data_IF_601445408912
#
_entry.id   IF_601445408912
#
_cell.length_a   1.000
_cell.length_b   1.000
_cell.length_c   1.000
_cell.angle_alpha   90.00
_cell.angle_beta   90.00
_cell.angle_gamma   90.00
#
_symmetry.space_group_name_H-M   'P 1'
#
loop_
_entity.id
_entity.type
_entity.pdbx_description
1 polymer ?
#
# COMPACT_ATOMS: atom_id res chain seq x y z
N UNK A 1 -30.54 -18.44 -7.86
CA UNK A 1 -29.59 -17.69 -6.29
C UNK A 1 -28.34 -18.26 -6.31
N UNK A 2 -27.54 -19.10 -6.90
CA UNK A 2 -25.98 -19.00 -6.53
C UNK A 2 -25.23 -17.80 -7.65
N UNK A 3 -26.15 -17.29 -8.66
CA UNK A 3 -25.16 -16.46 -9.33
C UNK A 3 -25.59 -14.93 -8.72
N UNK A 4 -26.48 -14.95 -8.22
CA UNK A 4 -26.88 -13.95 -7.20
C UNK A 4 -26.30 -13.44 -6.11
N UNK A 5 -25.42 -14.50 -4.90
CA UNK A 5 -24.67 -14.59 -3.94
C UNK A 5 -23.57 -14.39 -4.52
N UNK A 6 -22.86 -14.47 -5.75
CA UNK A 6 -21.85 -14.58 -6.42
C UNK A 6 -21.37 -13.00 -6.92
N UNK A 7 -22.47 -12.60 -6.99
CA UNK A 7 -22.43 -11.32 -8.18
C UNK A 7 -22.67 -10.29 -6.37
N UNK A 8 -22.98 -10.27 -5.20
CA UNK A 8 -22.87 -9.77 -4.50
C UNK A 8 -21.68 -9.82 -3.29
N UNK A 9 -21.13 -11.30 -3.08
CA UNK A 9 -19.65 -11.39 -2.67
C UNK A 9 -18.81 -10.62 -3.40
N UNK A 10 -18.78 -10.51 -4.90
CA UNK A 10 -17.90 -9.70 -5.64
C UNK A 10 -18.04 -8.16 -5.71
N UNK A 11 -19.31 -7.37 -5.53
CA UNK A 11 -19.52 -6.13 -5.33
C UNK A 11 -18.91 -5.70 -3.64
N UNK A 12 -19.21 -6.29 -2.90
CA UNK A 12 -18.64 -6.07 -1.03
C UNK A 12 -17.37 -6.50 -1.75
N UNK A 13 -16.48 -7.26 -2.16
CA UNK A 13 -15.07 -7.80 -1.99
C UNK A 13 -14.52 -6.13 -2.97
N UNK A 14 -15.22 -5.76 -3.91
CA UNK A 14 -15.15 -4.46 -4.53
C UNK A 14 -15.13 -3.50 -3.74
N UNK A 15 -16.07 -2.76 -3.22
CA UNK A 15 -16.06 -1.90 -2.10
C UNK A 15 -15.10 -2.30 -0.81
N UNK A 16 -14.88 -2.98 -0.16
CA UNK A 16 -13.80 -3.17 0.53
C UNK A 16 -12.34 -3.17 -0.02
N UNK A 17 -12.06 -3.38 -1.38
CA UNK A 17 -11.18 -3.02 -2.50
C UNK A 17 -10.80 -1.72 -2.21
N UNK A 18 -12.08 -1.22 -1.82
CA UNK A 18 -12.07 0.22 -2.28
C UNK A 18 -11.83 1.37 -1.38
N UNK A 19 -12.10 1.07 -0.42
CA UNK A 19 -11.54 1.67 0.92
C UNK A 19 -10.07 1.37 1.49
N UNK A 20 -9.48 0.66 0.78
CA UNK A 20 -8.09 0.44 0.75
C UNK A 20 -7.29 1.19 0.06
N UNK A 21 -8.06 1.17 -1.50
CA UNK A 21 -7.30 2.23 -2.45
C UNK A 21 -7.54 3.40 -1.74
N UNK A 22 -8.86 4.37 -1.27
CA UNK A 22 -8.59 5.59 -0.42
C UNK A 22 -7.36 5.53 0.44
N UNK A 23 -7.01 4.85 1.06
CA UNK A 23 -5.74 4.61 2.11
C UNK A 23 -4.94 4.78 1.20
N UNK A 24 -4.62 3.85 0.16
CA UNK A 24 -3.73 4.02 -0.97
C UNK A 24 -3.48 5.58 -1.31
N UNK A 25 -4.42 6.69 -1.70
CA UNK A 25 -4.16 7.58 -2.49
C UNK A 25 -3.69 8.83 -0.98
N UNK A 26 -4.13 8.35 0.01
CA UNK A 26 -3.73 9.34 1.11
C UNK A 26 -1.54 8.53 1.38
N UNK A 27 -1.84 7.61 1.25
CA UNK A 27 -0.23 7.23 1.67
C UNK A 27 0.63 7.39 0.31
N UNK A 28 -0.15 7.28 -0.54
CA UNK A 28 1.48 7.44 -1.84
C UNK A 28 1.87 8.92 -1.76
N UNK A 29 1.66 10.08 -1.76
CA UNK A 29 2.13 11.44 -1.89
C UNK A 29 3.55 11.15 -0.79
N UNK A 30 2.88 10.80 0.04
CA UNK A 30 4.07 10.39 1.27
C UNK A 30 4.77 9.96 1.49
N UNK A 31 4.81 8.37 0.71
CA UNK A 31 5.65 7.60 0.15
C UNK A 31 6.67 8.57 -0.57
N UNK A 32 6.05 8.76 -2.04
CA UNK A 32 6.61 9.37 -2.88
C UNK A 32 7.25 10.38 -3.21
N UNK A 33 6.79 11.57 -1.42
CA UNK A 33 7.97 13.03 -1.06
C UNK A 33 9.54 12.59 -1.01
N UNK A 34 10.08 13.55 -1.63
CA UNK A 34 11.50 13.56 -0.82
C UNK A 34 11.67 13.85 0.29
N UNK A 35 10.88 14.20 1.41
CA UNK A 35 10.82 14.01 2.71
C UNK A 35 11.24 12.51 3.05
N UNK A 36 10.28 11.81 2.60
CA UNK A 36 10.06 10.06 3.05
C UNK A 36 11.68 9.68 2.25
N UNK A 37 11.95 9.79 1.22
CA UNK A 37 13.23 9.45 0.55
C UNK A 37 14.27 9.89 1.15
N UNK A 38 14.53 11.16 1.21
CA UNK A 38 15.72 11.67 2.33
C UNK A 38 15.54 11.09 3.66
N UNK A 39 14.63 10.51 4.31
CA UNK A 39 14.48 9.89 6.01
C UNK A 39 15.02 8.53 5.48
N UNK A 40 14.86 7.27 4.47
CA UNK A 40 14.99 6.54 4.05
C UNK A 40 16.23 6.52 3.76
N UNK A 41 17.35 7.23 3.25
CA UNK A 41 18.38 7.30 3.16
C UNK A 41 18.89 7.57 4.06
N UNK A 42 19.07 8.39 5.13
CA UNK A 42 19.46 8.68 6.28
C UNK A 42 19.39 7.56 7.36
N UNK A 43 18.43 6.86 7.53
CA UNK A 43 17.88 5.37 7.68
C UNK A 43 19.17 4.48 7.71
N UNK A 44 19.42 3.89 6.23
CA UNK A 44 20.11 3.37 5.25
C UNK A 44 21.82 3.56 5.67
N UNK A 45 21.84 5.18 5.70
CA UNK A 45 23.43 5.67 6.30
C UNK A 45 23.55 5.04 7.73
N UNK A 46 22.55 5.19 8.72
CA UNK A 46 22.70 5.46 10.48
C UNK A 46 22.94 3.70 9.99
N UNK A 47 22.03 3.04 9.47
CA UNK A 47 22.05 1.11 9.31
C UNK A 47 23.59 0.60 9.24
N UNK A 48 24.39 1.11 8.20
CA UNK A 48 25.28 1.13 8.12
C UNK A 48 26.59 1.25 8.82
N UNK A 49 26.54 2.86 8.65
CA UNK A 49 27.68 3.55 9.12
C UNK A 49 27.84 3.86 10.80
N UNK A 50 26.35 3.72 11.50
CA UNK A 50 25.89 3.95 12.71
C UNK A 50 26.31 2.76 13.84
N UNK A 51 26.01 3.43 15.19
CA UNK A 51 26.33 2.67 16.25
C UNK A 51 25.17 1.57 16.33
N UNK A 52 25.53 0.36 16.50
CA UNK A 52 24.94 -0.89 16.15
C UNK A 52 24.08 -0.99 17.62
N UNK A 53 23.94 -0.41 18.64
CA UNK A 53 23.10 0.05 19.62
C UNK A 53 22.21 0.69 19.62
N UNK A 54 20.56 -0.08 18.87
CA UNK A 54 19.41 1.07 18.48
C UNK A 54 18.82 1.03 19.46
N UNK A 55 19.33 0.50 21.16
CA UNK A 55 18.50 0.56 22.34
C UNK A 55 17.57 2.04 22.69
N UNK A 56 18.04 3.01 21.91
CA UNK A 56 18.02 4.30 22.57
C UNK A 56 16.30 4.41 21.95
N UNK A 57 16.48 3.65 20.59
CA UNK A 57 15.01 4.40 19.80
C UNK A 57 13.84 3.42 20.26
N UNK A 58 14.00 2.80 20.66
CA UNK A 58 13.31 1.56 21.56
C UNK A 58 12.39 0.88 20.23
N UNK A 59 13.02 1.00 19.18
CA UNK A 59 12.71 -0.12 17.73
C UNK A 59 13.79 -0.37 17.05
N UNK A 60 14.05 -1.45 16.94
CA UNK A 60 15.36 -1.70 16.15
C UNK A 60 15.34 -0.85 15.10
N UNK A 61 16.68 -0.27 14.23
CA UNK A 61 17.06 0.54 12.93
C UNK A 61 16.29 0.13 11.64
N UNK A 62 16.48 -1.62 12.12
CA UNK A 62 16.71 -2.67 10.89
C UNK A 62 15.07 -2.60 10.67
N UNK A 63 13.98 -2.40 11.58
CA UNK A 63 12.80 -3.09 11.99
C UNK A 63 12.15 -1.29 11.37
N UNK A 64 12.60 -0.51 11.52
CA UNK A 64 12.52 0.94 10.57
C UNK A 64 13.25 0.66 8.53
N UNK A 65 13.74 0.58 8.98
CA UNK A 65 14.60 0.80 7.39
C UNK A 65 13.54 0.01 6.33
N UNK A 66 13.27 -1.87 6.81
CA UNK A 66 12.32 -2.89 6.51
C UNK A 66 11.05 -2.17 6.42
N UNK A 67 10.47 -1.77 7.21
CA UNK A 67 9.24 -1.09 7.19
C UNK A 67 8.76 -0.05 6.33
N UNK A 68 9.97 0.82 6.09
CA UNK A 68 9.74 1.64 5.16
C UNK A 68 9.95 1.61 3.63
N UNK A 69 11.16 0.34 3.53
CA UNK A 69 11.50 -0.04 2.17
C UNK A 69 9.91 -1.14 2.03
N UNK A 70 9.15 -1.31 2.71
CA UNK A 70 8.23 -2.51 2.78
C UNK A 70 7.35 -2.08 1.99
N UNK A 71 6.76 -0.90 2.48
CA UNK A 71 5.80 0.21 2.56
C UNK A 71 5.80 1.40 0.96
N UNK A 72 7.13 1.18 0.42
CA UNK A 72 7.72 2.08 -0.80
C UNK A 72 7.09 1.18 -2.17
N UNK A 73 7.47 -0.37 -1.64
CA UNK A 73 7.38 -1.35 -2.27
C UNK A 73 6.25 -1.81 -2.82
N UNK A 74 5.17 -1.58 -1.60
CA UNK A 74 3.70 -2.11 -1.84
C UNK A 74 2.90 -0.81 -2.53
N UNK A 75 3.18 0.27 -2.44
CA UNK A 75 2.71 1.71 -3.25
C UNK A 75 3.03 1.51 -4.14
N UNK A 76 4.31 1.10 -4.63
CA UNK A 76 4.87 0.93 -6.40
C UNK A 76 4.20 0.05 -6.91
N UNK A 77 3.80 -1.30 -6.49
CA UNK A 77 3.33 -2.30 -6.58
C UNK A 77 1.72 -2.41 -6.67
N UNK A 78 0.63 -1.19 -6.48
CA UNK A 78 -0.46 -1.02 -5.69
C UNK A 78 -0.83 -0.90 -7.44
N UNK A 79 -2.23 -1.64 -7.63
CA UNK A 79 -3.12 -1.50 -8.51
C UNK A 79 -4.60 -1.18 -8.17
N UNK A 80 -5.32 -0.35 -8.97
CA UNK A 80 -6.29 0.27 -8.34
C UNK A 80 -7.55 -0.86 -8.83
N UNK A 81 -8.46 -0.96 -7.97
CA UNK A 81 -9.91 -1.88 -8.00
C UNK A 81 -10.20 -1.95 -9.15
N UNK A 82 -10.40 -3.24 -10.02
CA UNK A 82 -11.19 -3.04 -10.99
C UNK A 82 -12.86 -3.11 -10.48
N UNK A 83 -13.79 -2.25 -11.51
CA UNK A 83 -15.16 -2.45 -11.14
C UNK A 83 -15.27 -4.22 -12.05
N UNK A 84 -15.98 -4.92 -11.13
CA UNK A 84 -16.57 -6.16 -11.69
C UNK A 84 -17.70 -6.19 -12.48
N UNK A 85 -18.56 -5.05 -12.93
CA UNK A 85 -19.37 -4.62 -13.75
C UNK A 85 -19.25 -3.78 -15.14
N UNK A 86 -18.16 -3.27 -15.25
CA UNK A 86 -18.15 -2.74 -16.11
C UNK A 86 -17.66 -3.36 -17.65
N UNK A 87 -17.65 -5.01 -17.41
CA UNK A 87 -17.52 -5.60 -18.92
C UNK A 87 -18.51 -6.00 -19.24
N UNK A 88 -19.77 -5.50 -19.17
CA UNK A 88 -21.30 -5.68 -19.54
C UNK A 88 -21.68 -4.70 -20.95
N UNK A 89 -21.07 -5.17 -22.12
CA UNK A 89 -21.98 -4.69 -23.39
C UNK A 89 -23.13 -4.16 -22.87
N UNK A 90 -24.00 -3.56 -22.64
CA UNK A 90 -25.46 -2.81 -22.94
C UNK A 90 -25.35 -3.27 -24.68
N UNK A 91 -26.31 -4.56 -24.28
CA UNK A 91 -26.54 -4.98 -25.81
C UNK A 91 -28.04 -4.22 -26.00
N UNK A 92 -28.28 -3.44 -26.60
CA UNK A 92 -29.24 -2.56 -26.89
C UNK A 92 -29.40 -3.55 -28.44
N UNK A 93 -30.76 -4.01 -27.71
CA UNK A 93 -31.54 -4.89 -29.10
C UNK A 93 -32.84 -3.89 -28.87
#
# INVERSE_FOLDING_TARGET
MRTRLAHYERQKAYEAALQRHDVYLAIKPLVESDAFIDVHEQIAAIRNDGPKDDSFFGIAIEAIFNGMTGLGIQVANWTAPADPDASTPVANA
#
